data_IF_651860116992
#
_entry.id   IF_651860116992
#
_cell.length_a   1.000
_cell.length_b   1.000
_cell.length_c   1.000
_cell.angle_alpha   90.00
_cell.angle_beta   90.00
_cell.angle_gamma   90.00
#
_symmetry.space_group_name_H-M   'P 1'
#
loop_
_entity.id
_entity.type
_entity.pdbx_description
1 polymer ?
#
# COMPACT_ATOMS: atom_id res chain seq x y z
N UNK A 1 12.47 -2.51 -37.44
CA UNK A 1 13.06 -1.45 -37.75
C UNK A 1 13.67 -1.18 -36.65
N UNK A 2 15.29 -0.98 -36.99
CA UNK A 2 15.82 -0.76 -35.65
C UNK A 2 15.55 0.59 -35.22
N UNK A 3 15.00 1.01 -34.43
CA UNK A 3 14.79 2.20 -33.64
C UNK A 3 16.07 3.10 -33.13
N UNK A 4 16.62 2.82 -32.57
CA UNK A 4 18.28 3.47 -32.63
C UNK A 4 18.89 4.08 -33.38
N UNK A 5 18.87 3.45 -35.11
CA UNK A 5 19.81 3.45 -36.16
C UNK A 5 18.66 5.11 -36.46
N UNK A 6 17.42 5.29 -36.09
CA UNK A 6 16.68 6.39 -36.39
C UNK A 6 16.53 7.86 -35.26
N UNK A 7 16.91 7.34 -34.45
CA UNK A 7 17.63 8.51 -33.19
C UNK A 7 16.08 8.42 -32.32
N UNK A 8 15.50 7.37 -32.15
CA UNK A 8 14.28 7.45 -31.45
C UNK A 8 14.52 7.07 -30.25
N UNK A 9 13.89 7.10 -29.24
CA UNK A 9 14.12 6.63 -27.51
C UNK A 9 12.78 6.24 -27.60
N UNK A 10 12.43 5.27 -25.88
CA UNK A 10 11.06 5.03 -25.80
C UNK A 10 10.99 6.05 -24.23
N UNK A 11 9.95 5.83 -23.76
CA UNK A 11 9.97 6.54 -22.46
C UNK A 11 10.58 6.21 -21.10
N UNK A 12 10.58 4.39 -21.35
CA UNK A 12 10.97 3.93 -20.09
C UNK A 12 12.70 3.95 -20.32
N UNK A 13 13.31 3.97 -21.92
CA UNK A 13 14.63 4.29 -21.77
C UNK A 13 15.21 5.58 -21.30
N UNK A 14 14.57 6.65 -21.82
CA UNK A 14 14.22 8.29 -20.89
C UNK A 14 14.75 8.31 -19.55
N UNK A 15 13.80 7.20 -18.92
CA UNK A 15 13.28 7.25 -17.08
C UNK A 15 14.84 6.17 -16.81
N UNK A 16 15.10 5.32 -17.25
CA UNK A 16 16.43 4.58 -16.91
C UNK A 16 17.39 5.10 -17.34
N UNK A 17 17.62 6.10 -18.26
CA UNK A 17 18.82 6.79 -18.30
C UNK A 17 19.09 8.10 -17.12
N UNK A 18 17.71 8.69 -17.00
CA UNK A 18 17.95 9.84 -15.90
C UNK A 18 17.87 9.24 -14.63
N UNK A 19 17.26 7.98 -14.15
CA UNK A 19 17.46 7.22 -12.95
C UNK A 19 17.47 7.96 -12.07
N UNK A 20 17.43 7.53 -10.52
CA UNK A 20 16.89 7.43 -9.44
C UNK A 20 17.48 9.16 -9.04
N UNK A 21 17.65 10.26 -8.97
CA UNK A 21 17.72 11.80 -8.68
C UNK A 21 16.48 12.33 -7.33
N UNK A 22 16.82 13.23 -7.18
CA UNK A 22 16.48 14.72 -6.40
C UNK A 22 15.02 14.75 -7.15
N UNK A 23 14.50 14.82 -7.80
CA UNK A 23 12.88 14.41 -8.32
C UNK A 23 12.15 13.34 -8.11
N UNK A 24 12.73 12.01 -8.31
CA UNK A 24 12.25 11.07 -7.62
C UNK A 24 12.33 10.91 -5.87
N UNK A 25 12.77 11.14 -5.61
CA UNK A 25 12.84 11.49 -4.01
C UNK A 25 11.69 12.30 -3.95
N UNK A 26 11.90 13.68 -4.31
CA UNK A 26 10.33 14.76 -4.06
C UNK A 26 9.49 14.21 -4.19
N UNK A 27 9.18 13.12 -5.61
CA UNK A 27 7.64 12.27 -5.75
C UNK A 27 7.66 11.31 -4.83
N UNK A 28 8.41 10.57 -4.13
CA UNK A 28 8.47 9.38 -3.22
C UNK A 28 8.08 10.09 -2.01
N UNK A 29 8.88 11.71 -1.40
CA UNK A 29 8.01 11.93 -0.11
C UNK A 29 6.59 12.48 -0.63
N UNK A 30 6.52 12.78 -1.54
CA UNK A 30 5.02 13.51 -1.66
C UNK A 30 3.94 12.03 -1.37
N UNK A 31 4.47 11.40 -2.47
CA UNK A 31 3.60 10.33 -2.52
C UNK A 31 3.43 9.37 -0.69
N UNK A 32 4.49 9.15 -0.51
CA UNK A 32 5.07 8.62 1.07
C UNK A 32 3.77 9.73 2.25
N UNK A 33 3.69 11.12 1.85
CA UNK A 33 3.39 11.30 2.41
C UNK A 33 1.36 11.46 3.01
N UNK A 34 1.25 10.85 1.23
CA UNK A 34 0.22 10.27 1.14
C UNK A 34 -0.62 8.85 1.85
N UNK A 35 0.26 7.94 1.55
CA UNK A 35 0.47 6.83 2.84
C UNK A 35 0.69 6.83 4.25
N UNK A 36 1.41 8.08 4.72
CA UNK A 36 1.12 8.48 5.78
C UNK A 36 -0.12 9.04 6.64
N UNK A 37 -0.82 9.77 5.91
CA UNK A 37 -1.92 10.74 6.27
C UNK A 37 -2.78 9.74 6.40
N UNK A 38 -2.98 8.56 4.79
CA UNK A 38 -4.18 7.86 5.28
C UNK A 38 -4.32 6.42 6.41
N UNK A 39 -2.51 6.56 6.91
CA UNK A 39 -2.61 5.81 8.12
C UNK A 39 -3.23 6.36 9.36
N UNK A 40 -2.72 7.47 9.72
CA UNK A 40 -3.66 8.49 10.42
C UNK A 40 -4.62 8.61 10.63
N UNK A 41 -5.40 8.62 9.70
CA UNK A 41 -6.53 8.40 9.42
C UNK A 41 -7.72 7.28 10.03
N UNK A 42 -7.19 6.27 9.58
CA UNK A 42 -7.55 5.05 9.89
C UNK A 42 -7.47 4.75 11.02
N UNK A 43 -6.22 4.75 11.83
CA UNK A 43 -5.36 4.92 13.41
C UNK A 43 -6.45 5.95 14.04
N UNK A 44 -6.92 7.12 14.07
CA UNK A 44 -7.54 7.88 15.13
C UNK A 44 -9.11 7.33 15.07
N UNK A 45 -9.57 6.65 14.12
CA UNK A 45 -10.69 6.27 14.85
C UNK A 45 -10.98 5.80 15.71
N UNK A 46 -9.94 4.21 16.24
CA UNK A 46 -9.69 3.65 17.41
C UNK A 46 -9.93 4.04 18.48
N UNK A 47 -8.88 5.71 18.74
CA UNK A 47 -8.53 6.90 19.75
C UNK A 47 -9.77 7.62 20.00
N UNK A 48 -10.65 8.28 18.86
CA UNK A 48 -11.36 9.31 18.76
C UNK A 48 -13.16 8.31 19.24
N UNK A 49 -13.16 7.07 18.88
CA UNK A 49 -13.95 6.08 19.10
C UNK A 49 -14.82 6.29 20.22
N UNK A 50 -13.85 5.79 21.11
CA UNK A 50 -13.94 5.56 22.72
C UNK A 50 -14.38 6.97 23.11
N UNK A 51 -13.60 8.42 22.91
CA UNK A 51 -14.26 9.32 23.24
C UNK A 51 -15.26 10.14 22.66
N UNK A 52 -15.71 10.16 21.84
CA UNK A 52 -16.83 10.36 21.18
C UNK A 52 -17.68 9.35 21.97
N UNK A 53 -17.98 8.31 22.04
CA UNK A 53 -18.60 7.24 22.97
C UNK A 53 -18.71 7.57 24.12
N UNK A 54 -17.93 8.11 24.70
CA UNK A 54 -18.00 8.64 26.06
C UNK A 54 -18.62 10.08 26.07
N UNK A 55 -18.72 10.65 25.49
CA UNK A 55 -19.19 12.31 25.54
C UNK A 55 -20.69 12.19 24.98
N UNK A 56 -20.96 11.41 23.88
CA UNK A 56 -21.91 11.39 23.07
C UNK A 56 -23.49 10.36 24.13
N UNK A 57 -22.63 9.86 24.66
CA UNK A 57 -23.01 8.45 25.48
C UNK A 57 -23.65 7.81 24.18
N UNK A 58 -22.87 7.13 23.52
CA UNK A 58 -23.46 6.34 22.42
C UNK A 58 -23.29 4.30 22.99
N UNK A 59 -24.23 4.25 22.77
CA UNK A 59 -24.09 2.23 22.46
C UNK A 59 -23.03 2.04 21.98
N UNK A 60 -22.24 0.97 22.30
CA UNK A 60 -21.51 0.46 21.92
C UNK A 60 -22.22 -0.11 20.37
N UNK A 61 -23.32 -0.27 20.12
CA UNK A 61 -23.87 -0.97 18.50
C UNK A 61 -23.43 0.71 18.26
N UNK A 62 -23.62 1.84 18.39
CA UNK A 62 -24.01 3.33 17.75
C UNK A 62 -22.29 3.47 17.10
N UNK A 63 -21.37 3.10 17.94
CA UNK A 63 -19.76 3.45 17.97
C UNK A 63 -19.40 2.40 16.93
N UNK A 64 -19.59 1.47 16.63
CA UNK A 64 -19.16 0.42 16.02
C UNK A 64 -19.86 0.86 14.59
N UNK A 65 -20.92 1.36 14.36
CA UNK A 65 -21.72 2.11 13.30
C UNK A 65 -20.69 3.35 12.57
N UNK A 66 -20.06 4.13 13.70
CA UNK A 66 -19.25 4.99 13.11
C UNK A 66 -18.00 4.80 12.43
N UNK A 67 -17.30 3.55 13.31
CA UNK A 67 -16.02 2.98 12.23
C UNK A 67 -16.40 2.35 10.93
N UNK A 68 -17.98 1.73 11.01
CA UNK A 68 -18.21 1.30 9.65
C UNK A 68 -18.24 2.26 8.78
N UNK A 69 -19.06 3.08 9.11
CA UNK A 69 -19.22 4.35 8.19
C UNK A 69 -18.07 4.80 7.29
N UNK A 70 -16.78 4.89 8.44
CA UNK A 70 -15.63 5.35 7.39
C UNK A 70 -15.53 4.63 6.44
N UNK A 71 -15.10 3.03 6.78
CA UNK A 71 -14.67 2.45 5.61
C UNK A 71 -15.69 2.21 4.65
N UNK A 72 -17.11 2.30 4.85
CA UNK A 72 -18.32 2.34 3.99
C UNK A 72 -17.70 3.63 3.08
N UNK A 73 -17.01 5.50 3.22
CA UNK A 73 -17.18 5.67 2.94
C UNK A 73 -15.45 5.97 1.73
N UNK A 74 -14.67 5.05 2.44
CA UNK A 74 -13.96 4.75 1.46
C UNK A 74 -13.92 3.84 0.88
N UNK A 75 -14.96 2.71 0.93
CA UNK A 75 -14.83 1.73 -0.41
C UNK A 75 -15.49 2.99 -1.45
N UNK A 76 -16.57 3.52 -1.15
CA UNK A 76 -17.00 4.27 -2.25
C UNK A 76 -16.13 5.22 -2.63
N UNK A 77 -15.34 6.10 -1.68
CA UNK A 77 -14.32 6.64 -2.67
C UNK A 77 -13.32 6.28 -3.43
N UNK A 78 -12.65 5.03 -3.29
CA UNK A 78 -11.78 3.59 -4.00
C UNK A 78 -12.57 4.06 -4.82
N UNK A 79 -13.71 3.32 -5.05
CA UNK A 79 -14.39 2.99 -6.75
C UNK A 79 -14.33 4.54 -7.61
N UNK A 80 -15.11 5.70 -6.56
CA UNK A 80 -15.76 6.64 -7.57
C UNK A 80 -14.14 7.84 -7.75
N UNK A 81 -13.11 7.57 -6.80
CA UNK A 81 -12.10 8.51 -7.61
C UNK A 81 -11.10 7.33 -8.00
N UNK A 82 -11.42 6.20 -7.99
CA UNK A 82 -10.38 5.20 -8.84
C UNK A 82 -10.62 5.68 -10.82
N UNK A 83 -12.25 5.58 -10.82
CA UNK A 83 -12.85 5.74 -11.83
C UNK A 83 -12.34 6.94 -12.42
N UNK A 84 -12.25 8.31 -11.85
CA UNK A 84 -11.81 9.69 -11.90
C UNK A 84 -10.80 9.48 -12.06
N UNK A 85 -9.86 8.77 -11.73
CA UNK A 85 -8.12 8.96 -11.72
C UNK A 85 -7.61 8.42 -12.72
N UNK A 86 -8.73 7.40 -13.07
CA UNK A 86 -7.99 6.44 -14.47
C UNK A 86 -8.75 7.49 -15.59
N UNK A 87 -9.46 8.74 -15.58
CA UNK A 87 -9.76 9.52 -16.67
C UNK A 87 -8.53 10.57 -16.64
N UNK A 88 -8.53 11.28 -15.60
CA UNK A 88 -7.59 12.73 -14.93
C UNK A 88 -5.84 12.45 -15.29
N UNK A 89 -5.75 11.05 -15.10
CA UNK A 89 -4.67 10.13 -14.85
C UNK A 89 -3.83 10.10 -13.56
N UNK A 90 -3.37 9.06 -13.20
CA UNK A 90 -2.81 8.70 -12.12
C UNK A 90 -1.14 9.38 -12.36
N UNK A 91 -0.83 10.04 -11.62
CA UNK A 91 0.81 10.98 -11.46
C UNK A 91 1.72 9.55 -11.26
N UNK A 92 2.00 8.64 -11.99
CA UNK A 92 3.18 7.41 -11.69
C UNK A 92 4.38 8.19 -12.42
N UNK A 93 5.72 8.08 -11.41
CA UNK A 93 6.71 8.78 -11.79
C UNK A 93 7.82 7.45 -10.99
N UNK A 94 6.95 6.23 -10.67
CA UNK A 94 8.15 5.52 -10.08
C UNK A 94 8.39 4.08 -11.31
N UNK A 95 9.49 3.74 -11.25
CA UNK A 95 9.99 2.95 -12.47
C UNK A 95 9.50 2.02 -12.41
N UNK A 96 8.57 1.09 -13.20
CA UNK A 96 8.14 -0.87 -13.17
C UNK A 96 9.05 -1.55 -12.80
N UNK A 97 10.77 -1.09 -12.95
CA UNK A 97 11.34 -2.41 -12.77
C UNK A 97 11.57 -2.79 -10.97
N UNK A 98 11.34 -1.95 -10.33
CA UNK A 98 11.63 -2.42 -8.72
C UNK A 98 9.88 -2.38 -7.60
N UNK A 99 8.83 -2.34 -8.31
CA UNK A 99 7.77 -2.10 -7.72
C UNK A 99 6.77 -2.88 -6.30
N UNK A 100 7.53 -4.36 -6.07
CA UNK A 100 7.80 -4.76 -4.85
C UNK A 100 8.15 -3.73 -3.81
N UNK A 101 9.51 -3.64 -4.30
CA UNK A 101 10.69 -2.44 -3.52
C UNK A 101 9.55 -1.12 -3.22
N UNK A 102 9.15 -0.42 -3.69
CA UNK A 102 8.40 0.73 -3.60
C UNK A 102 7.03 0.34 -2.89
N UNK A 103 6.53 -0.58 -3.06
CA UNK A 103 5.39 -0.66 -2.30
C UNK A 103 6.01 -1.05 -0.57
N UNK A 104 6.95 -1.72 -0.79
CA UNK A 104 7.49 -1.97 1.22
C UNK A 104 8.16 -0.43 1.79
N UNK A 105 8.47 0.70 0.72
CA UNK A 105 8.95 1.41 1.41
C UNK A 105 7.66 2.37 1.42
N UNK A 106 6.49 2.10 1.02
CA UNK A 106 5.22 3.05 1.37
C UNK A 106 5.11 2.07 2.63
N UNK A 107 4.54 1.08 2.67
CA UNK A 107 4.21 0.71 3.70
C UNK A 107 4.64 0.98 5.00
N UNK A 108 5.97 1.73 5.03
CA UNK A 108 6.86 2.08 5.54
C UNK A 108 6.54 3.36 6.33
N UNK A 109 5.84 4.33 5.05
CA UNK A 109 5.51 5.61 5.71
C UNK A 109 4.25 4.88 6.32
N UNK A 110 3.41 4.12 5.91
CA UNK A 110 2.28 3.58 6.67
C UNK A 110 2.56 3.33 8.36
N UNK A 111 3.50 2.73 8.58
CA UNK A 111 3.99 2.21 10.06
C UNK A 111 4.34 3.63 10.36
N UNK A 112 5.01 4.61 10.26
CA UNK A 112 5.53 5.87 10.47
C UNK A 112 4.14 6.59 11.04
N UNK A 113 2.99 6.76 10.09
CA UNK A 113 1.84 7.60 10.01
C UNK A 113 1.17 7.04 11.33
N UNK A 114 1.19 5.56 11.56
CA UNK A 114 0.46 5.14 13.08
C UNK A 114 1.40 5.14 14.31
N UNK A 115 2.42 4.92 14.38
CA UNK A 115 3.27 5.30 15.80
C UNK A 115 3.00 6.82 15.90
N UNK A 116 2.94 7.64 14.44
CA UNK A 116 2.71 9.38 14.84
C UNK A 116 1.44 9.73 15.85
N UNK A 117 0.28 9.20 14.95
CA UNK A 117 -1.19 9.16 15.03
C UNK A 117 -1.51 8.42 16.99
N UNK A 118 -0.45 7.06 17.07
CA UNK A 118 -0.95 7.03 18.33
C UNK A 118 0.46 7.91 20.04
N UNK A 119 1.08 8.49 18.81
CA UNK A 119 2.09 9.28 19.92
C UNK A 119 1.36 10.17 20.30
N UNK A 120 0.58 11.17 19.28
CA UNK A 120 -0.20 12.46 19.19
C UNK A 120 -1.32 12.09 19.69
N UNK A 121 -2.00 10.95 19.68
CA UNK A 121 -3.31 10.70 20.66
C UNK A 121 -3.26 10.99 22.14
N UNK A 122 -2.22 10.33 22.54
CA UNK A 122 -1.05 10.19 23.91
C UNK A 122 -0.49 11.45 24.62
N UNK A 123 -0.33 12.11 23.92
CA UNK A 123 0.14 13.72 24.41
C UNK A 123 -0.97 14.43 24.07
N UNK A 124 -2.06 14.61 23.00
CA UNK A 124 -2.90 15.96 23.36
C UNK A 124 -4.22 15.01 23.76
N UNK A 125 -4.88 13.96 24.24
CA UNK A 125 -5.67 13.49 24.51
C UNK A 125 -5.79 13.87 26.08
N UNK A 126 -4.81 13.95 26.53
CA UNK A 126 -5.19 13.90 28.16
C UNK A 126 -4.80 15.97 28.57
N UNK A 127 -3.87 16.58 27.33
CA UNK A 127 -4.01 18.00 27.76
C UNK A 127 -5.24 18.87 27.11
N UNK A 128 -5.90 18.19 26.49
CA UNK A 128 -6.58 19.01 25.40
C UNK A 128 -8.01 18.00 25.42
N UNK A 129 -8.40 17.40 24.20
CA UNK A 129 -9.69 16.64 23.54
C UNK A 129 -9.25 15.92 22.59
N UNK A 130 -10.11 15.05 22.28
CA UNK A 130 -9.97 14.53 20.91
C UNK A 130 -10.12 15.09 19.44
N UNK A 131 -10.59 16.52 19.76
CA UNK A 131 -11.06 17.58 18.67
C UNK A 131 -9.96 17.79 17.88
N UNK A 132 -8.75 18.36 18.92
CA UNK A 132 -7.84 18.64 18.77
C UNK A 132 -6.52 18.07 18.17
N UNK A 133 -7.17 16.42 18.41
CA UNK A 133 -5.92 15.35 17.82
C UNK A 133 -6.35 15.28 16.64
N UNK A 134 -7.91 15.05 15.70
CA UNK A 134 -8.34 15.57 14.67
C UNK A 134 -8.00 16.86 14.01
N UNK A 135 -8.24 17.69 14.63
CA UNK A 135 -7.42 18.66 13.83
C UNK A 135 -5.80 18.50 13.47
N UNK A 136 -5.01 17.96 14.40
CA UNK A 136 -3.28 17.74 14.04
C UNK A 136 -3.37 16.74 13.18
N UNK A 137 -3.91 15.99 13.07
CA UNK A 137 -4.49 14.87 12.46
C UNK A 137 -5.04 14.96 10.66
N UNK A 138 -5.14 16.30 10.52
CA UNK A 138 -6.06 16.63 9.42
C UNK A 138 -4.39 17.26 8.34
N UNK A 139 -3.29 17.78 9.48
CA UNK A 139 -2.38 18.46 8.52
C UNK A 139 -1.88 18.27 7.39
N UNK A 140 -1.14 16.57 7.33
CA UNK A 140 -0.40 15.65 6.63
C UNK A 140 -1.26 16.14 5.23
N UNK A 141 -3.08 16.21 5.15
CA UNK A 141 -4.04 16.32 4.35
C UNK A 141 -4.24 17.31 3.74
N UNK A 142 -3.95 18.20 4.84
CA UNK A 142 -3.73 19.58 3.86
C UNK A 142 -2.88 19.92 3.29
N UNK A 143 -1.33 19.44 4.10
CA UNK A 143 -0.15 19.37 3.25
C UNK A 143 -0.14 18.94 1.79
N UNK A 144 -0.67 17.40 1.55
CA UNK A 144 -0.59 17.19 -0.04
C UNK A 144 -1.85 18.13 -0.45
N UNK A 145 -2.85 18.90 -0.11
CA UNK A 145 -3.57 19.72 -0.92
C UNK A 145 -2.97 21.01 -1.75
N UNK A 146 -2.04 21.27 -0.80
CA UNK A 146 -1.09 22.67 -0.72
C UNK A 146 0.12 22.10 -2.27
N UNK A 147 0.70 21.07 -1.85
CA UNK A 147 1.36 20.41 -2.74
C UNK A 147 1.38 19.72 -4.10
N UNK A 148 -0.45 19.57 -3.99
CA UNK A 148 -0.65 19.38 -5.32
C UNK A 148 -0.52 20.06 -6.60
N UNK A 149 -0.43 21.26 -6.05
CA UNK A 149 -0.21 22.44 -7.55
C UNK A 149 1.30 22.28 -7.91
N UNK A 150 2.04 21.90 -6.71
CA UNK A 150 3.70 21.52 -7.58
C UNK A 150 4.04 19.71 -7.87
N UNK A 151 3.38 19.24 -7.79
CA UNK A 151 3.21 17.88 -8.31
C UNK A 151 3.27 17.83 -9.49
N UNK A 152 4.41 17.64 -10.69
CA UNK A 152 4.00 17.45 -11.84
C UNK A 152 2.92 16.09 -12.22
N UNK A 153 2.56 16.45 -13.89
CA UNK A 153 1.77 15.33 -14.46
C UNK A 153 2.85 14.31 -14.69
N UNK A 154 2.17 12.99 -14.69
CA UNK A 154 3.14 11.60 -15.22
C UNK A 154 3.40 11.90 -16.69
N UNK A 155 5.20 11.58 -17.32
CA UNK A 155 4.76 11.42 -18.83
C UNK A 155 4.43 10.67 -19.25
N UNK A 156 3.94 9.15 -18.46
CA UNK A 156 3.48 8.10 -19.18
C UNK A 156 1.93 8.64 -19.21
N UNK A 157 1.31 9.36 -18.45
CA UNK A 157 0.12 9.40 -19.22
C UNK A 157 -0.86 10.65 -19.80
N UNK A 158 1.01 11.62 -20.03
CA UNK A 158 1.07 12.60 -21.37
C UNK A 158 0.70 12.20 -22.84
N UNK A 159 2.24 10.82 -23.03
CA UNK A 159 2.38 10.64 -23.59
C UNK A 159 1.21 9.24 -24.07
N UNK A 160 0.34 8.75 -23.25
CA UNK A 160 -1.24 7.81 -23.40
C UNK A 160 -2.34 9.07 -24.24
N UNK A 161 -1.64 9.92 -23.61
CA UNK A 161 -2.76 11.53 -24.54
C UNK A 161 -2.39 11.89 -25.46
N UNK A 162 -1.23 11.30 -26.11
CA UNK A 162 -0.73 12.21 -27.60
C UNK A 162 -0.25 13.77 -27.28
N UNK A 163 0.37 13.80 -25.87
CA UNK A 163 0.59 15.06 -25.49
C UNK A 163 2.52 14.80 -25.54
N UNK A 164 3.06 14.44 -26.54
CA UNK A 164 4.57 13.92 -26.23
C UNK A 164 5.19 15.33 -25.74
N UNK A 165 4.52 16.83 -26.42
CA UNK A 165 5.54 17.49 -26.06
C UNK A 165 5.83 18.08 -24.28
N UNK A 166 4.51 18.50 -24.20
CA UNK A 166 4.61 18.17 -22.86
C UNK A 166 4.94 16.79 -21.51
N UNK A 167 4.71 15.86 -22.63
CA UNK A 167 5.77 14.74 -21.49
C UNK A 167 7.15 14.88 -22.16
N UNK A 168 7.90 15.33 -22.75
CA UNK A 168 9.24 15.91 -23.09
C UNK A 168 9.64 17.29 -21.90
N UNK A 169 9.11 18.16 -21.69
CA UNK A 169 9.22 19.35 -21.16
C UNK A 169 9.23 18.65 -19.84
N UNK A 170 8.02 18.07 -18.82
CA UNK A 170 8.73 17.27 -17.95
C UNK A 170 10.02 16.39 -18.01
N UNK A 171 9.97 15.50 -18.90
CA UNK A 171 11.46 14.57 -18.78
C UNK A 171 12.76 15.77 -18.87
N UNK A 172 12.64 16.59 -19.65
CA UNK A 172 13.40 17.72 -19.55
C UNK A 172 13.57 18.53 -17.86
N UNK A 173 12.63 18.50 -17.66
CA UNK A 173 12.48 18.96 -16.03
C UNK A 173 13.01 17.80 -15.20
N UNK A 174 12.52 16.83 -15.02
CA UNK A 174 13.76 15.76 -14.22
C UNK A 174 15.00 15.46 -14.66
N UNK A 175 15.30 16.02 -15.84
CA UNK A 175 17.17 15.31 -16.27
C UNK A 175 17.53 16.56 -15.67
N UNK A 176 17.34 18.21 -15.81
CA UNK A 176 17.48 19.19 -15.00
C UNK A 176 17.83 19.16 -13.45
N UNK A 177 16.75 18.50 -12.48
CA UNK A 177 16.75 18.46 -11.37
C UNK A 177 17.81 17.38 -11.23
N UNK A 178 18.15 16.17 -12.17
CA UNK A 178 18.42 15.30 -11.56
C UNK A 178 20.39 15.32 -11.87
N UNK A 179 20.43 16.39 -12.68
CA UNK A 179 21.60 16.86 -13.34
C UNK A 179 21.93 16.06 -13.95
N UNK A 180 21.05 15.15 -15.13
CA UNK A 180 21.52 13.89 -16.29
C UNK A 180 20.77 14.49 -17.54
N UNK A 181 21.40 13.77 -18.35
CA UNK A 181 20.95 14.21 -19.93
C UNK A 181 20.22 13.36 -20.41
N UNK A 182 18.85 13.77 -20.99
CA UNK A 182 18.19 13.13 -21.73
C UNK A 182 19.27 12.36 -23.15
N UNK A 183 18.67 10.96 -23.37
CA UNK A 183 19.00 10.26 -24.35
C UNK A 183 19.04 10.84 -25.91
N UNK A 184 19.50 11.03 -26.54
CA UNK A 184 19.79 11.96 -28.10
C UNK A 184 18.67 10.90 -28.77
N UNK A 185 17.38 12.07 -29.25
CA UNK A 185 16.95 11.52 -30.10
C UNK A 185 15.29 12.29 -30.08
N UNK A 186 14.40 11.63 -30.47
CA UNK A 186 12.97 12.04 -30.32
C UNK A 186 11.89 10.81 -29.58
N UNK A 187 11.45 11.68 -28.35
CA UNK A 187 10.48 10.78 -27.64
C UNK A 187 9.14 10.20 -28.72
N UNK A 188 9.31 8.85 -28.95
CA UNK A 188 8.00 8.14 -29.51
C UNK A 188 6.81 7.50 -28.82
N UNK A 189 6.03 8.08 -28.82
CA UNK A 189 4.87 8.00 -27.77
C UNK A 189 4.50 6.19 -28.45
N UNK A 190 5.44 5.29 -28.20
CA UNK A 190 5.32 3.69 -28.43
C UNK A 190 3.69 3.01 -27.70
N UNK A 191 3.19 2.66 -29.09
CA UNK A 191 2.55 1.47 -28.16
C UNK A 191 3.30 0.47 -27.82
N UNK A 192 3.81 0.38 -26.91
CA UNK A 192 4.85 -1.26 -26.79
C UNK A 192 3.78 -2.12 -27.05
N UNK A 193 4.23 -2.78 -28.42
CA UNK A 193 4.17 -4.46 -28.86
C UNK A 193 5.34 -4.68 -27.48
N UNK A 194 5.07 -5.26 -26.50
CA UNK A 194 5.73 -6.36 -25.36
C UNK A 194 6.93 -7.24 -26.41
N UNK A 195 7.52 -6.52 -27.36
CA UNK A 195 8.55 -7.73 -27.93
C UNK A 195 9.73 -6.77 -28.02
N UNK A 196 10.52 -6.87 -27.04
CA UNK A 196 12.19 -6.63 -27.15
C UNK A 196 12.98 -6.08 -25.98
N UNK A 197 12.43 -6.79 -24.80
CA UNK A 197 13.06 -6.47 -23.86
C UNK A 197 13.73 -7.57 -23.13
N UNK A 198 14.99 -8.38 -23.70
CA UNK A 198 16.13 -9.30 -23.21
C UNK A 198 17.13 -8.90 -24.42
N UNK A 199 17.91 -8.65 -22.98
CA UNK A 199 19.58 -8.48 -23.40
C UNK A 199 19.92 -7.61 -22.13
N UNK A 200 20.29 -8.21 -21.02
CA UNK A 200 21.91 -7.53 -20.60
C UNK A 200 21.60 -6.22 -19.54
N UNK A 201 21.74 -6.54 -18.37
CA UNK A 201 22.67 -7.39 -17.14
C UNK A 201 21.96 -7.02 -16.28
N UNK A 202 22.59 -8.24 -15.30
CA UNK A 202 22.93 -8.50 -13.81
C UNK A 202 24.07 -7.35 -13.14
N UNK A 203 23.66 -7.38 -11.92
CA UNK A 203 24.58 -6.98 -10.94
C UNK A 203 24.23 -5.10 -10.95
N UNK A 204 23.78 -4.43 -10.01
CA UNK A 204 24.18 -3.62 -8.97
C UNK A 204 23.31 -2.97 -8.01
N UNK A 205 22.03 -4.16 -7.25
CA UNK A 205 21.65 -3.71 -6.57
C UNK A 205 22.33 -3.09 -5.42
N UNK A 206 22.04 -1.73 -5.52
CA UNK A 206 22.08 -0.37 -4.68
C UNK A 206 21.68 -0.43 -3.26
N UNK A 207 23.11 -0.83 -2.18
CA UNK A 207 22.03 -0.72 -0.44
C UNK A 207 21.49 -0.08 -0.03
N UNK A 208 20.19 0.20 -0.48
CA UNK A 208 19.28 1.12 -0.17
C UNK A 208 18.58 0.43 0.60
N UNK A 209 18.91 -1.25 1.32
CA UNK A 209 17.66 -1.19 2.21
C UNK A 209 17.99 -1.39 3.45
N UNK A 210 19.11 -0.67 4.16
CA UNK A 210 19.83 -1.29 5.31
C UNK A 210 19.20 -0.31 6.41
N UNK A 211 18.88 0.73 5.56
CA UNK A 211 18.42 1.90 6.55
C UNK A 211 17.07 2.25 7.21
N UNK A 212 16.08 0.93 7.04
CA UNK A 212 15.02 1.35 7.62
C UNK A 212 14.18 -0.22 8.20
N UNK A 213 14.71 -0.92 9.48
CA UNK A 213 14.59 -1.80 9.93
C UNK A 213 13.61 -2.16 10.42
N UNK A 214 12.52 -2.56 10.00
CA UNK A 214 11.05 -2.93 10.83
C UNK A 214 11.36 -4.82 10.58
N UNK A 215 11.27 -5.45 11.83
CA UNK A 215 11.45 -6.81 12.09
C UNK A 215 11.01 -7.66 10.76
N UNK A 216 8.92 -7.48 10.72
CA UNK A 216 8.39 -7.60 10.46
C UNK A 216 8.21 -7.66 8.45
N UNK A 217 8.30 -6.39 7.95
CA UNK A 217 8.65 -6.38 6.92
C UNK A 217 10.41 -6.81 6.19
N UNK A 218 10.98 -6.93 6.95
CA UNK A 218 11.98 -8.21 6.70
C UNK A 218 11.85 -9.35 6.32
N UNK A 219 11.22 -9.97 6.96
CA UNK A 219 9.89 -11.21 7.59
C UNK A 219 10.12 -11.79 5.97
N UNK A 220 8.91 -11.01 6.02
CA UNK A 220 8.13 -10.72 4.76
C UNK A 220 9.01 -10.99 3.28
N UNK A 221 9.80 -9.64 3.42
CA UNK A 221 10.89 -9.99 2.04
C UNK A 221 12.22 -11.07 1.84
N UNK A 222 12.69 -11.79 3.42
CA UNK A 222 13.43 -12.65 2.83
C UNK A 222 12.24 -14.07 2.51
N UNK A 223 11.01 -14.46 3.16
CA UNK A 223 10.17 -15.52 2.56
C UNK A 223 9.81 -15.54 1.37
N UNK A 224 9.73 -14.28 1.27
CA UNK A 224 8.97 -14.29 -0.17
C UNK A 224 10.04 -14.53 -1.44
N UNK A 225 11.16 -14.16 -1.27
CA UNK A 225 12.45 -14.21 -2.13
C UNK A 225 12.75 -15.66 -2.03
N UNK A 226 12.64 -16.57 -0.94
CA UNK A 226 13.23 -17.49 -0.43
C UNK A 226 11.95 -18.56 -1.01
N UNK A 227 11.13 -18.49 -0.38
CA UNK A 227 9.77 -19.67 -0.84
C UNK A 227 8.71 -19.54 -1.68
N UNK A 228 9.19 -18.31 -2.54
CA UNK A 228 7.99 -17.48 -3.10
C UNK A 228 6.29 -16.51 -2.56
N UNK A 229 6.04 -16.07 -3.25
CA UNK A 229 4.82 -15.09 -2.97
C UNK A 229 3.60 -15.96 -2.09
N UNK A 230 3.01 -17.07 -2.80
CA UNK A 230 1.87 -17.84 -2.10
C UNK A 230 2.18 -18.83 -0.97
N UNK A 231 3.50 -19.27 -0.84
CA UNK A 231 3.68 -19.72 0.31
C UNK A 231 4.27 -19.15 1.00
N UNK A 232 4.76 -17.44 1.15
CA UNK A 232 5.13 -16.19 2.20
C UNK A 232 3.83 -16.47 3.12
N UNK A 233 2.67 -16.06 2.21
CA UNK A 233 1.39 -15.43 2.77
C UNK A 233 0.95 -16.92 3.44
N UNK A 234 1.23 -18.39 3.20
CA UNK A 234 0.66 -19.01 4.07
C UNK A 234 1.04 -19.03 5.64
N UNK A 235 2.39 -19.12 5.37
CA UNK A 235 3.90 -18.97 6.35
C UNK A 235 3.27 -17.96 7.69
N UNK A 236 2.94 -17.06 7.12
CA UNK A 236 2.98 -15.53 7.79
C UNK A 236 1.41 -15.90 8.40
N UNK A 237 0.00 -16.39 7.60
CA UNK A 237 -1.13 -16.58 8.37
C UNK A 237 -0.40 -17.79 8.81
N UNK A 238 -0.18 -18.83 9.59
CA UNK A 238 0.25 -19.87 10.11
C UNK A 238 0.94 -19.52 11.75
N UNK A 239 1.95 -18.29 11.55
CA UNK A 239 2.51 -17.79 12.53
C UNK A 239 1.63 -16.94 13.21
N UNK A 240 0.63 -16.31 12.86
CA UNK A 240 -0.14 -15.40 12.93
C UNK A 240 -1.15 -16.51 13.92
N UNK A 241 -1.38 -17.70 13.50
CA UNK A 241 -2.62 -18.51 13.92
C UNK A 241 -2.06 -18.74 15.15
N UNK A 242 -0.65 -19.25 15.50
CA UNK A 242 0.20 -19.99 16.59
C UNK A 242 0.35 -18.44 17.51
N UNK A 243 0.57 -17.59 16.94
CA UNK A 243 0.47 -16.11 17.99
C UNK A 243 -0.63 -16.04 18.93
N UNK A 244 -1.96 -16.45 18.07
CA UNK A 244 -3.28 -16.19 18.42
C UNK A 244 -3.70 -17.08 20.04
N UNK A 245 -3.38 -18.14 19.12
CA UNK A 245 -3.78 -19.63 19.67
C UNK A 245 -4.08 -19.43 21.50
N UNK A 246 -2.98 -19.00 21.84
CA UNK A 246 -2.49 -19.13 23.38
C UNK A 246 -3.78 -18.30 23.69
N UNK A 247 -4.07 -17.03 23.27
CA UNK A 247 -5.58 -15.83 23.82
C UNK A 247 -6.44 -16.87 24.09
N UNK A 248 -6.97 -18.04 23.24
CA UNK A 248 -8.31 -19.17 23.83
C UNK A 248 -8.15 -18.98 25.23
N UNK A 249 -6.92 -18.96 26.27
CA UNK A 249 -7.01 -18.77 27.44
C UNK A 249 -6.21 -17.42 28.04
N UNK A 250 -7.23 -17.35 29.15
CA UNK A 250 -6.42 -16.49 30.13
C UNK A 250 -4.93 -16.40 30.47
N UNK A 251 -4.06 -15.03 29.77
CA UNK A 251 -2.75 -14.95 29.87
C UNK A 251 -2.69 -13.41 30.44
N UNK A 252 -1.62 -13.31 31.29
CA UNK A 252 -0.90 -12.01 31.72
C UNK A 252 -0.46 -11.03 30.13
N UNK A 253 -1.13 -9.86 31.39
CA UNK A 253 -1.79 -8.67 30.01
C UNK A 253 -0.37 -7.96 29.26
N UNK A 254 1.43 -8.80 29.91
CA UNK A 254 2.43 -8.67 29.33
C UNK A 254 2.10 -9.58 28.01
N UNK A 255 2.02 -10.75 28.44
CA UNK A 255 2.05 -12.06 27.36
C UNK A 255 1.08 -12.03 26.11
N UNK A 256 -0.17 -11.31 26.96
CA UNK A 256 -1.33 -11.17 25.66
C UNK A 256 -0.86 -9.92 24.82
N UNK A 257 -0.32 -8.45 24.93
CA UNK A 257 0.33 -7.23 24.31
C UNK A 257 1.59 -7.96 23.43
N UNK A 258 2.36 -8.93 24.18
CA UNK A 258 3.38 -9.74 22.98
C UNK A 258 2.87 -10.31 21.89
N UNK A 259 1.97 -11.58 22.43
CA UNK A 259 1.30 -12.26 21.26
C UNK A 259 0.63 -11.05 20.29
N UNK A 260 -0.38 -10.16 20.63
CA UNK A 260 -1.02 -9.34 19.67
C UNK A 260 0.21 -8.54 18.61
N UNK A 261 1.02 -8.06 19.31
CA UNK A 261 1.80 -8.03 18.56
C UNK A 261 2.74 -8.33 17.13
N UNK A 262 3.12 -10.08 17.88
CA UNK A 262 3.34 -10.62 17.19
C UNK A 262 2.67 -11.46 15.90
N UNK A 263 1.13 -11.36 16.08
CA UNK A 263 0.19 -11.86 15.45
C UNK A 263 0.32 -10.71 14.36
N UNK A 264 0.38 -9.28 15.07
CA UNK A 264 -0.33 -7.82 14.52
C UNK A 264 0.86 -7.76 13.51
N UNK A 265 1.81 -8.45 13.57
CA UNK A 265 3.41 -8.18 12.79
C UNK A 265 3.16 -8.88 11.20
N UNK A 266 2.59 -10.26 11.90
CA UNK A 266 2.47 -11.41 11.18
C UNK A 266 1.10 -11.12 9.57
N UNK A 267 0.18 -10.49 10.22
CA UNK A 267 -0.47 -10.16 9.75
C UNK A 267 -0.53 -8.97 8.51
N UNK A 268 0.42 -7.85 9.20
CA UNK A 268 0.57 -6.99 8.12
C UNK A 268 1.42 -7.10 7.02
N UNK A 269 2.55 -8.30 7.34
CA UNK A 269 3.67 -8.88 6.31
C UNK A 269 2.59 -9.67 5.32
N UNK A 270 1.36 -10.52 5.59
CA UNK A 270 0.77 -10.89 4.16
C UNK A 270 -0.05 -10.08 3.48
N UNK A 271 -0.39 -8.88 4.32
CA UNK A 271 -1.39 -8.00 3.48
C UNK A 271 -0.30 -7.23 2.72
N UNK A 272 1.09 -6.78 3.02
CA UNK A 272 2.39 -6.38 2.28
C UNK A 272 2.37 -7.25 0.95
N UNK A 273 2.69 -8.63 1.25
CA UNK A 273 2.53 -10.06 -0.17
C UNK A 273 1.25 -9.73 -0.95
N UNK A 274 0.46 -9.80 -0.30
CA UNK A 274 -0.43 -9.74 -1.35
C UNK A 274 -0.71 -8.74 -1.53
N UNK A 275 -0.30 -7.74 -0.91
CA UNK A 275 -0.57 -5.85 -2.78
C UNK A 275 0.64 -6.20 -3.82
N UNK A 276 1.47 -6.99 -3.31
CA UNK A 276 2.08 -7.51 -4.19
C UNK A 276 1.62 -8.24 -5.24
N UNK A 277 1.41 -9.45 -4.93
CA UNK A 277 0.85 -10.54 -5.51
C UNK A 277 -0.58 -10.41 -6.39
N UNK A 278 -1.55 -9.33 -6.12
CA UNK A 278 -2.70 -9.49 -6.51
C UNK A 278 -2.11 -8.47 -8.08
N UNK A 279 -1.77 -7.86 -8.23
CA UNK A 279 -1.62 -6.85 -9.24
C UNK A 279 -0.28 -7.67 -10.41
N UNK A 280 0.47 -9.04 -9.97
CA UNK A 280 0.70 -9.82 -10.20
C UNK A 280 0.28 -10.83 -11.14
N UNK A 281 -1.12 -11.30 -10.11
CA UNK A 281 -2.20 -12.06 -11.14
C UNK A 281 -2.74 -11.64 -12.37
N UNK A 282 -3.14 -10.53 -12.69
CA UNK A 282 -3.35 -10.01 -13.65
C UNK A 282 -2.92 -9.23 -14.86
N UNK A 283 -3.60 -9.50 -16.01
CA UNK A 283 -2.48 -9.36 -17.43
C UNK A 283 -2.81 -7.87 -16.76
N UNK A 284 -1.75 -7.07 -17.78
CA UNK A 284 -1.64 -5.43 -18.14
C UNK A 284 -2.94 -4.80 -18.03
N UNK A 285 -3.97 -5.61 -18.71
CA UNK A 285 -4.97 -4.42 -19.62
C UNK A 285 -5.84 -4.47 -18.20
N UNK A 286 -5.86 -4.97 -17.50
CA UNK A 286 -6.77 -5.42 -16.66
C UNK A 286 -6.44 -5.02 -15.33
N UNK A 287 -5.21 -5.69 -14.99
CA UNK A 287 -4.41 -5.36 -13.43
C UNK A 287 -4.74 -4.25 -12.81
N UNK A 288 -4.91 -3.19 -13.10
CA UNK A 288 -5.11 -2.11 -12.16
C UNK A 288 -7.07 -2.15 -11.47
N UNK A 289 -7.63 -2.60 -12.18
CA UNK A 289 -9.50 -2.42 -11.82
C UNK A 289 -9.38 -4.44 -11.08
N UNK A 290 -8.54 -4.77 -11.40
CA UNK A 290 -8.53 -6.39 -10.91
C UNK A 290 -7.63 -6.13 -9.54
N UNK A 291 -6.75 -5.04 -9.10
CA UNK A 291 -7.00 -4.76 -7.65
C UNK A 291 -7.43 -4.09 -7.08
N UNK A 292 -7.71 -3.04 -8.01
CA UNK A 292 -9.13 -2.52 -7.04
C UNK A 292 -10.30 -3.30 -6.72
N UNK A 293 -11.12 -3.99 -7.54
CA UNK A 293 -11.64 -4.97 -7.19
C UNK A 293 -11.40 -5.73 -5.42
N UNK A 294 -10.16 -6.07 -5.42
CA UNK A 294 -9.49 -6.94 -4.58
C UNK A 294 -9.43 -6.26 -3.34
N UNK A 295 -8.86 -4.67 -3.22
CA UNK A 295 -9.20 -4.07 -2.84
C UNK A 295 -10.25 -3.47 -1.72
N UNK A 296 -11.12 -3.27 -2.64
CA UNK A 296 -12.71 -2.70 -2.46
C UNK A 296 -13.12 -3.97 -1.64
N UNK A 297 -13.13 -5.47 -1.77
CA UNK A 297 -13.59 -6.28 -1.13
C UNK A 297 -12.84 -6.82 0.51
N UNK A 298 -11.39 -6.11 0.25
CA UNK A 298 -10.81 -5.96 1.34
C UNK A 298 -11.54 -4.87 2.64
N UNK A 299 -11.81 -3.67 2.35
CA UNK A 299 -12.76 -2.71 3.18
C UNK A 299 -14.39 -3.16 3.52
N UNK A 300 -14.33 -4.23 2.90
CA UNK A 300 -15.95 -4.74 3.41
C UNK A 300 -15.70 -5.61 4.87
N UNK A 301 -14.40 -6.13 4.99
CA UNK A 301 -13.68 -6.54 6.14
C UNK A 301 -13.75 -5.54 7.27
N UNK A 302 -13.51 -4.56 6.83
CA UNK A 302 -12.92 -3.45 8.14
C UNK A 302 -14.68 -3.02 7.90
N UNK A 303 -15.63 -2.74 7.04
CA UNK A 303 -16.57 -2.60 7.75
C UNK A 303 -17.16 -3.96 8.74
N UNK A 304 -17.52 -4.75 8.37
CA UNK A 304 -17.58 -6.34 9.18
C UNK A 304 -17.43 -6.22 10.95
N UNK A 305 -15.79 -6.12 10.44
CA UNK A 305 -14.98 -6.33 11.30
C UNK A 305 -15.72 -5.56 12.54
N UNK A 306 -15.26 -4.89 13.01
CA UNK A 306 -16.31 -3.81 14.21
C UNK A 306 -17.58 -4.18 14.61
N UNK A 307 -18.47 -4.48 13.69
CA UNK A 307 -20.06 -4.70 14.01
C UNK A 307 -19.85 -6.80 15.10
N UNK A 308 -18.79 -6.73 14.09
CA UNK A 308 -19.03 -8.78 14.88
C UNK A 308 -18.49 -8.31 15.95
N UNK A 309 -17.03 -7.44 16.34
CA UNK A 309 -16.69 -7.68 17.38
C UNK A 309 -17.34 -6.54 18.30
N UNK A 310 -18.26 -5.99 18.17
CA UNK A 310 -19.05 -5.28 18.94
C UNK A 310 -20.40 -6.57 19.53
N UNK A 311 -20.52 -7.46 18.36
CA UNK A 311 -21.77 -7.90 18.85
C UNK A 311 -21.18 -9.44 19.48
N UNK A 312 -19.98 -9.80 19.63
CA UNK A 312 -19.53 -11.11 20.50
C UNK A 312 -19.27 -10.57 21.44
N UNK A 313 -18.68 -9.09 21.91
CA UNK A 313 -17.95 -8.84 23.63
C UNK A 313 -19.66 -8.41 24.50
N UNK A 314 -20.44 -8.19 23.67
CA UNK A 314 -21.45 -7.25 24.12
C UNK A 314 -22.25 -9.19 24.97
N UNK A 315 -22.03 -10.00 24.16
CA UNK A 315 -22.27 -11.29 24.67
C UNK A 315 -21.56 -12.03 25.74
N UNK A 316 -20.48 -11.86 25.80
CA UNK A 316 -19.19 -11.94 26.87
C UNK A 316 -18.27 -12.76 26.36
N UNK A 317 -18.74 -13.69 24.93
CA UNK A 317 -18.07 -14.25 24.59
C UNK A 317 -16.05 -14.29 23.97
N UNK A 318 -15.13 -13.56 24.72
CA UNK A 318 -14.14 -12.75 24.19
C UNK A 318 -13.29 -14.30 23.19
N UNK A 319 -13.36 -15.13 24.39
CA UNK A 319 -12.60 -16.69 23.38
C UNK A 319 -14.29 -17.37 22.35
N UNK A 320 -14.93 -16.76 21.84
CA UNK A 320 -15.36 -17.14 21.01
C UNK A 320 -15.25 -15.83 19.73
N UNK A 321 -14.87 -14.67 19.98
CA UNK A 321 -14.23 -14.13 19.00
C UNK A 321 -12.67 -14.06 18.56
N UNK A 322 -12.10 -14.79 19.63
CA UNK A 322 -10.36 -15.70 18.92
C UNK A 322 -10.63 -16.48 18.26
N UNK A 323 -11.64 -17.61 18.60
CA UNK A 323 -11.91 -18.98 17.87
C UNK A 323 -12.41 -18.42 16.23
N UNK A 324 -13.34 -17.34 16.56
CA UNK A 324 -13.73 -16.94 15.24
C UNK A 324 -12.40 -16.38 14.05
N UNK A 325 -11.60 -15.75 14.80
CA UNK A 325 -10.14 -15.12 14.17
C UNK A 325 -9.50 -16.18 13.86
N UNK A 326 -9.07 -17.65 14.48
CA UNK A 326 -8.27 -18.24 14.13
C UNK A 326 -9.64 -19.48 12.79
N UNK A 327 -10.18 -19.85 12.97
CA UNK A 327 -11.10 -20.02 11.70
C UNK A 327 -11.19 -19.19 10.72
N UNK A 328 -10.81 -17.67 10.55
CA UNK A 328 -11.00 -17.10 9.34
C UNK A 328 -9.56 -17.18 9.01
N UNK A 329 -8.43 -17.03 9.34
CA UNK A 329 -7.19 -17.13 8.88
C UNK A 329 -6.99 -19.03 8.97
N UNK A 330 -7.80 -20.01 9.11
CA UNK A 330 -7.52 -21.17 8.30
C UNK A 330 -8.14 -21.02 7.17
N UNK A 331 -9.41 -20.75 7.14
CA UNK A 331 -10.15 -20.70 5.98
C UNK A 331 -9.39 -19.85 5.08
N UNK A 332 -8.83 -18.63 5.44
CA UNK A 332 -7.48 -18.09 4.44
C UNK A 332 -6.41 -18.80 3.87
N UNK A 333 -5.89 -19.72 4.66
CA UNK A 333 -4.62 -20.43 4.58
C UNK A 333 -5.06 -21.38 3.68
N UNK A 334 -6.28 -21.87 3.27
CA UNK A 334 -7.09 -22.61 2.57
C UNK A 334 -6.88 -22.11 1.11
N UNK A 335 -7.71 -21.10 0.96
CA UNK A 335 -8.08 -20.12 0.19
C UNK A 335 -6.99 -20.13 -0.68
N UNK A 336 -5.71 -19.42 0.26
CA UNK A 336 -4.32 -19.45 -0.91
C UNK A 336 -3.90 -20.40 -1.44
N UNK A 337 -4.07 -21.73 -0.82
CA UNK A 337 -3.33 -23.47 -1.35
C UNK A 337 -4.22 -23.47 -2.56
N UNK A 338 -5.41 -22.97 -2.62
CA UNK A 338 -6.41 -23.30 -3.69
C UNK A 338 -5.72 -22.34 -4.71
N UNK A 339 -5.52 -21.62 -4.81
CA UNK A 339 -4.87 -20.55 -6.22
C UNK A 339 -3.75 -21.68 -6.42
N UNK A 340 -3.75 -21.74 -8.28
CA UNK A 340 -3.35 -22.03 -9.33
C UNK A 340 -2.06 -22.06 -9.50
N UNK A 341 -1.32 -20.81 -9.20
CA UNK A 341 0.49 -20.35 -9.78
C UNK A 341 0.46 -19.60 -8.65
N UNK A 342 2.35 -19.58 -8.64
CA UNK A 342 2.97 -19.18 -7.57
C UNK A 342 3.71 -17.97 -8.66
N UNK A 343 3.63 -16.32 -8.41
CA UNK A 343 4.63 -15.70 -9.30
C UNK A 343 5.71 -15.41 -9.13
N UNK A 344 6.55 -16.25 -8.44
CA UNK A 344 8.23 -16.30 -8.36
C UNK A 344 8.90 -16.82 -9.89
N UNK A 345 9.27 -15.88 -10.43
CA UNK A 345 10.16 -15.86 -11.16
C UNK A 345 9.57 -16.34 -12.73
N UNK A 346 8.19 -15.77 -12.97
CA UNK A 346 7.32 -16.25 -13.99
C UNK A 346 7.29 -14.26 -14.44
N UNK A 347 7.72 -13.90 -15.67
CA UNK A 347 7.23 -12.91 -16.77
C UNK A 347 5.79 -13.21 -16.66
N UNK A 348 5.43 -11.53 -16.63
CA UNK A 348 3.74 -11.39 -16.76
C UNK A 348 3.79 -11.75 -17.93
N UNK A 349 3.30 -13.27 -18.28
CA UNK A 349 2.96 -13.42 -19.62
C UNK A 349 2.01 -12.64 -20.17
N UNK A 350 1.91 -11.89 -21.19
CA UNK A 350 1.38 -11.05 -22.04
C UNK A 350 0.96 -11.71 -22.68
N UNK A 351 -0.17 -13.19 -22.74
CA UNK A 351 -0.83 -14.14 -23.73
C UNK A 351 -2.19 -14.31 -22.91
N UNK A 352 -3.42 -14.22 -23.72
CA UNK A 352 -4.06 -14.15 -24.92
C UNK A 352 -5.30 -13.15 -24.66
#
# INVERSE_FOLDING_TARGET
MDYKAAGLYTLDEALETVGFGKFQGFVLGYAGLGWFAEAMEIMILSFIGQAVKSEWQLSSGQESLLSTIVFAGMLLGANTWGLLSDNYGRRHFIPASNRGTWMVVFSTFWTFGSIFEATLAWIVMPRLNWRWVLAFSAVPSFALLILYGVAPESPRYLCMKGNTSDALRILEKIASVNQTKLPPGVLVSGRSNDKDEESASSENTAPLLPSLKLPGLLLSAILVDRVGRKQSMAIMFGLAFIFLTPLLIQQPAVLTTCLLFGARMNAMGTFTVASIYSPELYPTSVRTTGAGVASAIGRIGGMVCPLVAVGLVNECHQTAAVALFLVAIVVSIVCIQLFPYDTKGRELSDTS
#
